data_IF_128888891111
#
_entry.id   IF_128888891111
#
_cell.length_a   1.000
_cell.length_b   1.000
_cell.length_c   1.000
_cell.angle_alpha   90.00
_cell.angle_beta   90.00
_cell.angle_gamma   90.00
#
_symmetry.space_group_name_H-M   'P 1'
#
loop_
_entity.id
_entity.type
_entity.pdbx_description
1 polymer ?
#
# COMPACT_ATOMS: atom_id res chain seq x y z
N UNK A 1 6.63 0.08 -6.29
CA UNK A 1 5.35 0.07 -6.91
C UNK A 1 4.26 0.89 -5.47
N UNK A 2 3.32 1.52 -6.22
CA UNK A 2 2.19 1.60 -5.46
C UNK A 2 0.81 1.82 -5.50
N UNK A 3 0.04 1.11 -4.61
CA UNK A 3 -1.32 1.08 -4.58
C UNK A 3 -2.28 2.17 -4.46
N UNK A 4 -2.84 2.47 -5.89
CA UNK A 4 -3.41 3.60 -5.46
C UNK A 4 -4.91 2.78 -5.30
N UNK A 5 -5.63 3.17 -4.38
CA UNK A 5 -6.86 2.42 -3.25
C UNK A 5 -8.13 3.26 -3.62
N UNK A 6 -8.08 3.46 -4.50
CA UNK A 6 -9.68 4.64 -4.91
C UNK A 6 -9.88 5.67 -4.58
N UNK A 7 -8.99 6.47 -3.39
CA UNK A 7 -9.64 7.44 -3.06
C UNK A 7 -9.89 8.51 -3.82
N UNK A 8 -10.94 9.09 -4.19
CA UNK A 8 -10.97 11.02 -5.08
C UNK A 8 -10.01 11.88 -4.30
N UNK A 9 -8.87 12.43 -5.54
CA UNK A 9 -8.48 13.16 -5.08
C UNK A 9 -7.06 12.93 -4.80
N UNK A 10 -6.21 11.56 -5.19
CA UNK A 10 -5.12 11.40 -4.66
C UNK A 10 -3.99 12.09 -5.55
N UNK A 11 -2.99 12.94 -5.53
CA UNK A 11 -1.99 13.07 -6.74
C UNK A 11 -0.73 12.60 -6.64
N UNK A 12 -0.33 11.06 -7.40
CA UNK A 12 1.03 11.08 -7.87
C UNK A 12 2.12 11.41 -8.45
N UNK A 13 1.02 12.28 -9.18
CA UNK A 13 2.43 13.44 -9.91
C UNK A 13 3.71 13.56 -9.23
N UNK A 14 4.04 14.27 -8.21
CA UNK A 14 5.06 14.13 -7.48
C UNK A 14 6.03 13.14 -7.14
N UNK A 15 5.61 12.12 -6.64
CA UNK A 15 6.38 11.01 -6.74
C UNK A 15 6.81 10.43 -8.05
N UNK A 16 5.97 10.26 -9.06
CA UNK A 16 6.10 10.14 -10.93
C UNK A 16 7.02 10.68 -11.04
N UNK A 17 7.39 12.38 -11.00
CA UNK A 17 8.33 13.30 -10.94
C UNK A 17 10.02 12.46 -10.54
N UNK A 18 9.79 12.38 -8.83
CA UNK A 18 10.85 11.86 -8.40
C UNK A 18 11.43 10.68 -8.65
N UNK A 19 10.66 9.35 -9.05
CA UNK A 19 11.11 8.41 -9.39
C UNK A 19 11.65 8.27 -10.69
N UNK A 20 11.05 9.56 -11.27
CA UNK A 20 11.73 9.49 -13.16
C UNK A 20 13.26 10.36 -12.55
N UNK A 21 13.43 11.48 -11.57
CA UNK A 21 14.60 11.89 -11.52
C UNK A 21 15.79 11.29 -11.19
N UNK A 22 15.31 10.15 -10.39
CA UNK A 22 16.33 8.89 -10.42
C UNK A 22 16.60 7.99 -11.22
N UNK A 23 15.91 7.98 -12.12
CA UNK A 23 15.79 6.70 -13.37
C UNK A 23 15.27 5.33 -12.34
N UNK A 24 14.27 5.18 -11.99
CA UNK A 24 13.55 4.40 -11.26
C UNK A 24 11.91 4.10 -11.76
N UNK A 25 12.01 3.12 -12.26
CA UNK A 25 10.74 2.42 -12.64
C UNK A 25 9.86 2.47 -11.85
N UNK A 26 8.49 3.29 -12.19
CA UNK A 26 7.10 3.39 -10.76
C UNK A 26 6.08 3.03 -11.67
N UNK A 27 5.74 2.12 -10.84
CA UNK A 27 4.09 1.18 -11.74
C UNK A 27 2.92 1.84 -10.42
N UNK A 28 1.90 2.50 -10.94
CA UNK A 28 0.93 2.68 -9.85
C UNK A 28 0.02 1.21 -10.43
N UNK A 29 -0.74 1.04 -9.67
CA UNK A 29 -1.76 -0.36 -9.42
C UNK A 29 -2.66 0.24 -9.12
N UNK A 30 -3.97 0.53 -9.66
CA UNK A 30 -5.60 1.37 -9.61
C UNK A 30 -6.61 0.05 -8.64
N UNK A 31 -6.92 0.41 -7.55
CA UNK A 31 -7.82 -0.50 -7.17
C UNK A 31 -9.07 -0.16 -6.61
N UNK A 32 -9.44 -0.91 -6.51
CA UNK A 32 -11.52 -0.49 -5.59
C UNK A 32 -11.10 -0.80 -4.03
N UNK A 33 -10.04 -0.66 -3.73
CA UNK A 33 -10.06 -1.37 -2.23
C UNK A 33 -10.71 -0.36 -1.17
N UNK A 34 -10.69 0.91 -1.54
CA UNK A 34 -11.17 1.98 -0.36
C UNK A 34 -12.88 1.86 -0.95
N UNK A 35 -13.77 1.86 -1.83
CA UNK A 35 -14.83 1.22 -2.06
C UNK A 35 -15.26 -0.28 -1.35
N UNK A 36 -14.25 -1.10 -1.97
CA UNK A 36 -14.74 -2.42 -0.71
C UNK A 36 -14.81 -2.21 0.70
N UNK A 37 -13.78 -1.50 1.17
CA UNK A 37 -13.47 -1.69 2.74
C UNK A 37 -14.15 -0.33 3.55
N UNK A 38 -14.89 0.42 2.67
CA UNK A 38 -15.41 1.63 3.09
C UNK A 38 -17.11 1.86 2.68
N UNK A 39 -17.26 1.56 1.57
CA UNK A 39 -18.62 1.60 1.00
C UNK A 39 -19.64 0.20 1.16
N UNK A 40 -18.65 -0.88 0.80
CA UNK A 40 -19.32 -2.45 0.39
C UNK A 40 -19.40 -3.15 1.80
N UNK A 41 -18.08 -2.93 2.48
CA UNK A 41 -18.03 -4.29 4.24
C UNK A 41 -18.12 -3.59 5.06
N UNK A 42 -17.64 -2.36 5.33
CA UNK A 42 -18.21 -1.48 6.45
C UNK A 42 -17.69 -2.05 8.20
N UNK A 43 -16.59 -2.96 7.95
CA UNK A 43 -16.35 -3.51 9.38
C UNK A 43 -16.05 -2.52 10.28
N UNK A 44 -16.21 -2.92 11.81
CA UNK A 44 -16.12 -2.11 12.53
C UNK A 44 -14.31 -2.13 12.64
N UNK A 45 -13.49 -2.84 12.13
CA UNK A 45 -12.38 -2.41 12.41
C UNK A 45 -11.61 -2.37 10.65
N UNK A 46 -11.58 -1.16 9.48
CA UNK A 46 -11.55 -1.50 9.11
C UNK A 46 -10.36 -1.43 8.13
N UNK A 47 -9.06 -1.11 8.94
CA UNK A 47 -7.93 -1.15 9.07
C UNK A 47 -7.28 -2.45 8.61
N UNK A 48 -7.45 -3.35 9.22
CA UNK A 48 -7.12 -4.84 8.95
C UNK A 48 -7.36 -5.19 7.54
N UNK A 49 -8.83 -5.24 7.30
CA UNK A 49 -9.23 -5.30 5.77
C UNK A 49 -8.33 -4.80 4.64
N UNK A 50 -8.30 -3.93 4.99
CA UNK A 50 -7.23 -2.67 4.03
C UNK A 50 -6.06 -3.27 4.25
N UNK A 51 -5.19 -3.40 5.23
CA UNK A 51 -3.67 -3.72 5.18
C UNK A 51 -3.80 -5.36 4.68
N UNK A 52 -4.81 -6.36 4.56
CA UNK A 52 -4.92 -7.05 4.05
C UNK A 52 -4.88 -7.32 2.55
N UNK A 53 -5.64 -6.37 1.82
CA UNK A 53 -6.16 -6.39 0.74
C UNK A 53 -4.97 -5.24 -0.14
N UNK A 54 -4.02 -4.33 0.19
CA UNK A 54 -2.95 -3.72 0.02
C UNK A 54 -1.82 -4.87 -0.26
N UNK A 55 -1.55 -5.25 0.67
CA UNK A 55 -0.84 -6.25 0.88
C UNK A 55 -0.96 -7.07 -0.25
N UNK A 56 -2.18 -7.66 -0.37
CA UNK A 56 -2.04 -8.76 -1.81
C UNK A 56 -1.83 -7.84 -3.03
N UNK A 57 -2.52 -6.87 -3.34
CA UNK A 57 -2.15 -5.95 -4.49
C UNK A 57 -1.07 -5.93 -4.62
N UNK A 58 -0.29 -5.76 -3.47
CA UNK A 58 1.45 -5.29 -3.53
C UNK A 58 2.00 -6.57 -4.49
N UNK A 59 1.74 -7.69 -3.60
CA UNK A 59 2.61 -9.22 -3.66
C UNK A 59 1.79 -9.71 -5.33
N UNK A 60 1.04 -9.32 -5.50
CA UNK A 60 0.31 -9.96 -6.73
C UNK A 60 1.49 -9.27 -8.01
N UNK A 61 1.14 -7.71 -7.78
CA UNK A 61 1.72 -7.10 -9.09
C UNK A 61 3.24 -7.20 -9.03
N UNK A 62 4.35 -7.25 -7.84
CA UNK A 62 5.21 -6.97 -7.65
C UNK A 62 5.61 -8.32 -8.52
N UNK A 63 5.08 -10.07 -8.13
CA UNK A 63 5.24 -10.94 -8.76
C UNK A 63 4.80 -11.12 -9.99
N UNK A 64 3.75 -10.35 -10.53
CA UNK A 64 3.99 -10.47 -12.03
C UNK A 64 4.69 -9.18 -13.08
N UNK A 65 5.05 -8.57 -12.08
CA UNK A 65 6.66 -7.44 -12.78
C UNK A 65 7.41 -8.33 -12.62
N UNK A 66 7.70 -9.62 -12.25
CA UNK A 66 9.02 -10.33 -12.38
C UNK A 66 10.29 -10.08 -10.84
N UNK A 67 9.35 -9.47 -10.22
CA UNK A 67 9.83 -9.33 -8.99
C UNK A 67 10.10 -10.37 -7.89
N UNK A 68 11.22 -10.70 -7.20
CA UNK A 68 11.18 -11.78 -6.24
C UNK A 68 10.96 -11.18 -4.96
N UNK A 69 11.34 -10.34 -4.47
CA UNK A 69 11.92 -9.35 -3.15
C UNK A 69 10.82 -7.80 -3.09
N UNK A 70 9.99 -7.97 -2.21
CA UNK A 70 9.36 -6.30 -1.66
C UNK A 70 9.82 -6.25 -0.92
N UNK A 71 10.45 -4.79 -0.99
CA UNK A 71 10.92 -3.65 0.09
C UNK A 71 9.74 -2.91 0.78
N UNK A 72 9.81 -2.95 2.15
CA UNK A 72 8.68 -2.09 2.55
C UNK A 72 9.66 -0.78 3.36
N UNK A 73 9.00 0.17 3.33
CA UNK A 73 9.68 1.59 4.78
C UNK A 73 9.32 1.46 6.05
N UNK A 74 9.16 0.33 6.99
CA UNK A 74 9.23 -0.03 8.08
C UNK A 74 10.49 1.00 8.70
N UNK A 75 10.06 1.99 9.88
CA UNK A 75 10.71 2.42 10.20
C UNK A 75 11.37 1.41 11.63
N UNK A 76 12.47 1.71 12.46
CA UNK A 76 12.08 1.04 14.22
C UNK A 76 10.91 1.69 15.09
N UNK A 77 10.55 2.65 14.84
CA UNK A 77 9.47 2.98 15.61
C UNK A 77 8.20 2.56 15.16
N UNK A 78 8.06 1.73 14.52
CA UNK A 78 6.49 1.36 13.42
C UNK A 78 6.58 -0.36 14.23
N UNK A 79 7.89 -1.12 14.34
CA UNK A 79 8.05 -2.12 15.39
C UNK A 79 8.11 -1.74 16.87
N UNK A 80 8.79 -1.04 17.41
CA UNK A 80 8.46 -0.28 18.63
C UNK A 80 7.12 -0.35 19.23
N UNK A 81 6.27 0.23 18.42
CA UNK A 81 4.54 0.76 18.32
C UNK A 81 4.18 -0.89 18.51
N UNK A 82 4.22 -1.71 17.39
CA UNK A 82 3.59 -2.71 16.86
C UNK A 82 4.12 -3.64 18.47
N UNK A 83 4.92 -3.66 18.88
CA UNK A 83 5.47 -3.95 19.98
C UNK A 83 4.54 -3.83 21.51
N UNK A 84 4.39 -2.68 21.32
CA UNK A 84 4.02 -1.43 22.29
C UNK A 84 2.60 -2.70 22.00
N UNK A 85 2.17 -2.28 21.20
CA UNK A 85 0.16 -2.81 20.69
C UNK A 85 -0.41 -3.94 21.07
N UNK A 86 1.23 -5.17 20.56
CA UNK A 86 0.66 -6.27 20.94
C UNK A 86 0.84 -6.40 22.45
N UNK A 87 1.15 -6.44 23.33
CA UNK A 87 1.27 -6.10 25.09
C UNK A 87 0.43 -5.88 25.63
N UNK A 88 -0.54 -4.91 24.96
CA UNK A 88 -1.52 -4.29 25.66
C UNK A 88 -2.87 -4.87 25.23
#
# INVERSE_FOLDING_TARGET
ITINLGFKKVDYTPLKEFCSKLNVEYNIIDTNISEIVFDIRKEKNPCSLCANLRRGALNNNAKALGCNKVALGHHSNDAEETLLMSLL
#
